data_IF_484709471224
#
_entry.id   IF_484709471224
#
_cell.length_a   1.000
_cell.length_b   1.000
_cell.length_c   1.000
_cell.angle_alpha   90.00
_cell.angle_beta   90.00
_cell.angle_gamma   90.00
#
_symmetry.space_group_name_H-M   'P 1'
#
loop_
_entity.id
_entity.type
_entity.pdbx_description
1 polymer ?
#
# COMPACT_ATOMS: atom_id res chain seq x y z
N UNK A 1 29.66 29.84 5.47
CA UNK A 1 29.18 29.34 4.44
C UNK A 1 29.02 27.80 5.00
N UNK A 2 27.90 27.53 4.99
CA UNK A 2 27.53 26.74 6.31
C UNK A 2 26.33 25.98 5.28
N UNK A 3 26.11 24.74 4.97
CA UNK A 3 25.48 23.71 3.95
C UNK A 3 24.61 23.08 5.30
N UNK A 4 23.67 23.36 5.26
CA UNK A 4 22.88 22.54 6.42
C UNK A 4 22.02 21.62 5.22
N UNK A 5 22.93 20.16 4.82
CA UNK A 5 22.62 19.08 4.67
C UNK A 5 21.03 18.94 5.97
N UNK A 6 19.87 19.15 5.22
CA UNK A 6 18.68 18.62 5.77
C UNK A 6 18.82 16.87 6.19
N UNK A 7 19.02 16.36 7.16
CA UNK A 7 18.87 15.02 7.03
C UNK A 7 17.16 14.68 7.15
N UNK A 8 16.90 14.29 5.68
CA UNK A 8 15.47 13.47 5.98
C UNK A 8 16.46 12.14 6.60
N UNK A 9 15.90 12.07 7.85
CA UNK A 9 15.22 10.65 8.01
C UNK A 9 14.95 9.79 7.59
N UNK A 10 14.79 9.15 6.71
CA UNK A 10 13.84 8.39 6.06
C UNK A 10 13.26 7.52 7.03
N UNK A 11 11.93 8.07 7.21
CA UNK A 11 10.91 7.08 7.85
C UNK A 11 10.90 5.60 6.66
N UNK A 12 11.74 4.72 7.13
CA UNK A 12 10.90 3.21 6.41
C UNK A 12 10.19 3.00 7.27
N UNK A 13 8.55 2.95 6.91
CA UNK A 13 7.62 2.21 7.42
C UNK A 13 7.91 0.86 7.91
N UNK A 14 7.56 0.55 8.51
CA UNK A 14 7.86 -1.05 9.68
C UNK A 14 7.17 -1.74 8.60
N UNK A 15 7.85 -2.86 8.02
CA UNK A 15 7.45 -3.48 7.02
C UNK A 15 6.82 -5.13 8.01
N UNK A 16 5.53 -5.33 7.73
CA UNK A 16 4.56 -6.34 8.30
C UNK A 16 5.40 -7.54 8.11
N UNK A 17 6.51 -8.20 8.46
CA UNK A 17 7.04 -9.87 8.00
C UNK A 17 6.32 -10.59 8.94
N UNK A 18 6.67 -12.04 8.34
CA UNK A 18 5.78 -12.97 9.43
C UNK A 18 6.71 -13.36 10.91
N UNK A 19 7.19 -12.67 10.80
CA UNK A 19 8.29 -12.30 12.23
C UNK A 19 7.96 -11.65 12.87
N UNK A 20 7.46 -10.28 12.91
CA UNK A 20 6.91 -9.28 13.29
C UNK A 20 5.61 -10.10 14.12
N UNK A 21 4.74 -10.34 13.33
CA UNK A 21 3.24 -11.20 13.78
C UNK A 21 3.72 -12.23 14.60
N UNK A 22 4.26 -13.09 14.64
CA UNK A 22 4.30 -14.17 15.41
C UNK A 22 5.36 -13.09 16.54
N UNK A 23 5.51 -12.47 16.92
CA UNK A 23 5.88 -11.73 18.02
C UNK A 23 4.87 -10.74 18.59
N UNK A 24 3.66 -10.70 17.94
CA UNK A 24 2.36 -10.01 18.78
C UNK A 24 1.79 -11.29 19.70
N UNK A 25 0.84 -10.40 20.82
CA UNK A 25 0.01 -10.98 21.53
C UNK A 25 -1.20 -11.67 20.41
N UNK A 26 -1.93 -12.96 21.01
CA UNK A 26 -3.19 -13.35 20.32
C UNK A 26 -4.16 -12.17 20.14
N UNK A 27 -4.21 -11.35 20.69
CA UNK A 27 -5.73 -10.70 20.80
C UNK A 27 -4.80 -9.54 19.82
N UNK A 28 -3.38 -9.13 19.43
CA UNK A 28 -3.23 -8.03 18.81
C UNK A 28 -3.38 -8.77 17.53
N UNK A 29 -2.64 -9.99 16.99
CA UNK A 29 -2.44 -10.78 15.62
C UNK A 29 -4.33 -10.56 15.13
N UNK A 30 -5.33 -11.14 16.39
CA UNK A 30 -6.79 -10.88 15.85
C UNK A 30 -7.37 -9.60 15.33
N UNK A 31 -6.60 -8.74 16.21
CA UNK A 31 -7.00 -7.43 15.97
C UNK A 31 -6.48 -7.14 14.26
N UNK A 32 -5.09 -7.13 13.76
CA UNK A 32 -4.35 -6.86 12.67
C UNK A 32 -5.08 -7.74 11.78
N UNK A 33 -5.16 -9.23 11.99
CA UNK A 33 -6.80 -10.00 11.12
C UNK A 33 -7.81 -9.53 10.49
N UNK A 34 -8.49 -8.92 11.72
CA UNK A 34 -9.93 -8.36 11.82
C UNK A 34 -9.79 -7.07 10.88
N UNK A 35 -8.99 -5.46 10.43
CA UNK A 35 -8.47 -4.93 9.97
C UNK A 35 -7.96 -4.52 8.46
N UNK A 36 -7.09 -6.22 8.26
CA UNK A 36 -6.53 -6.22 6.82
C UNK A 36 -7.62 -7.16 6.32
N UNK A 37 -8.72 -7.97 6.99
CA UNK A 37 -10.05 -8.75 6.46
C UNK A 37 -10.58 -7.36 5.54
N UNK A 38 -11.10 -6.19 6.38
CA UNK A 38 -11.60 -5.19 5.98
C UNK A 38 -11.38 -4.09 4.81
N UNK A 39 -10.14 -3.75 4.96
CA UNK A 39 -9.10 -3.32 4.32
C UNK A 39 -9.24 -3.78 3.17
N UNK A 40 -8.66 -5.02 2.81
CA UNK A 40 -8.78 -6.71 1.73
C UNK A 40 -10.08 -6.26 1.08
N UNK A 41 -11.62 -6.23 1.55
CA UNK A 41 -12.58 -5.84 1.14
C UNK A 41 -13.01 -4.32 0.60
N UNK A 42 -12.56 -3.88 0.74
CA UNK A 42 -12.51 -2.52 -0.01
C UNK A 42 -11.12 -2.48 -1.11
N UNK A 43 -9.99 -2.82 -1.10
CA UNK A 43 -9.46 -2.60 -1.73
C UNK A 43 -9.39 -3.10 -3.03
N UNK A 44 -10.88 -4.15 -3.18
CA UNK A 44 -11.46 -4.64 -4.34
C UNK A 44 -10.35 -5.46 -4.83
N UNK A 45 -9.87 -5.99 -4.98
CA UNK A 45 -8.57 -7.09 -5.99
C UNK A 45 -7.87 -6.19 -6.71
N UNK A 46 -7.32 -4.77 -6.00
CA UNK A 46 -6.68 -3.94 -6.41
C UNK A 46 -7.45 -2.57 -6.97
N UNK A 47 -8.59 -2.83 -7.66
CA UNK A 47 -9.36 -1.49 -8.10
C UNK A 47 -9.52 -0.26 -7.25
N UNK A 48 -8.88 -0.41 -5.97
CA UNK A 48 -8.98 0.58 -5.10
C UNK A 48 -7.80 0.91 -4.36
N UNK A 49 -7.37 1.94 -4.07
CA UNK A 49 -6.00 1.99 -2.67
C UNK A 49 -7.00 2.57 -1.44
N UNK A 50 -6.24 2.86 -0.50
CA UNK A 50 -6.07 3.71 0.37
C UNK A 50 -5.45 4.52 0.65
N UNK A 51 -5.45 6.16 0.21
CA UNK A 51 -5.15 7.31 0.05
C UNK A 51 -4.43 7.66 1.57
N UNK A 52 -5.73 7.57 2.88
CA UNK A 52 -5.51 8.20 3.78
C UNK A 52 -6.65 7.62 5.19
N UNK A 53 -6.15 7.31 6.01
CA UNK A 53 -7.19 7.24 7.24
C UNK A 53 -6.61 8.07 8.19
N UNK A 54 -7.57 8.06 9.63
CA UNK A 54 -7.74 8.37 10.99
C UNK A 54 -8.55 7.79 11.75
N UNK A 55 -8.16 7.29 12.69
CA UNK A 55 -8.76 6.87 13.94
C UNK A 55 -9.92 7.50 14.23
N UNK A 56 -11.32 6.32 14.76
CA UNK A 56 -12.58 7.42 14.85
C UNK A 56 -13.54 6.52 15.99
N UNK A 57 -12.90 6.77 17.08
CA UNK A 57 -14.00 5.57 18.38
C UNK A 57 -13.21 4.18 18.48
N UNK A 58 -13.91 3.39 17.93
CA UNK A 58 -14.00 1.60 17.60
C UNK A 58 -14.22 1.35 16.13
N UNK A 59 -12.79 1.71 15.68
CA UNK A 59 -12.35 2.08 14.35
C UNK A 59 -11.53 2.87 13.40
N UNK A 60 -11.43 3.04 12.32
CA UNK A 60 -11.00 4.18 11.54
C UNK A 60 -11.71 5.33 10.54
N UNK A 61 -11.60 5.85 9.83
CA UNK A 61 -11.97 6.38 8.94
C UNK A 61 -11.09 6.21 7.75
N UNK A 62 -11.10 5.86 6.38
CA UNK A 62 -10.63 5.16 5.27
C UNK A 62 -10.93 6.38 4.03
N UNK A 63 -9.87 6.42 3.24
CA UNK A 63 -10.32 7.38 1.92
C UNK A 63 -9.91 6.43 0.88
N UNK A 64 -10.69 5.87 0.25
CA UNK A 64 -10.83 4.93 -0.68
C UNK A 64 -10.89 5.44 -2.30
N UNK A 65 -10.26 5.31 -2.99
CA UNK A 65 -10.30 5.42 -4.25
C UNK A 65 -9.68 4.84 -5.44
N UNK A 66 -10.72 4.96 -6.40
CA UNK A 66 -9.52 4.15 -7.37
C UNK A 66 -8.43 4.27 -8.09
N UNK A 67 -7.82 3.13 -8.28
CA UNK A 67 -6.03 3.37 -8.51
C UNK A 67 -5.63 4.63 -9.29
N UNK A 68 -6.67 3.85 -10.65
CA UNK A 68 -6.83 5.03 -11.72
C UNK A 68 -6.95 6.77 -11.82
N UNK A 69 -7.69 6.84 -10.38
CA UNK A 69 -7.77 8.28 -10.19
C UNK A 69 -6.43 9.68 -10.12
N UNK A 70 -5.22 8.85 -9.51
CA UNK A 70 -4.32 9.30 -9.02
C UNK A 70 -3.46 9.67 -10.76
N UNK A 71 -3.49 8.74 -11.39
CA UNK A 71 -2.89 8.68 -13.07
C UNK A 71 -4.13 10.03 -13.78
N UNK A 72 -5.05 10.18 -13.25
CA UNK A 72 -5.91 11.43 -13.81
C UNK A 72 -5.68 12.67 -13.25
N UNK A 73 -5.38 12.84 -12.05
CA UNK A 73 -5.15 13.78 -11.49
C UNK A 73 -3.86 14.23 -10.95
N UNK A 74 -2.68 13.28 -11.45
CA UNK A 74 -1.03 13.49 -11.93
C UNK A 74 -1.25 14.16 -13.40
N UNK A 75 -2.44 13.68 -14.21
CA UNK A 75 -2.50 14.56 -15.79
C UNK A 75 -3.14 15.92 -15.72
N UNK A 76 -3.81 15.95 -15.04
CA UNK A 76 -4.44 17.14 -14.80
C UNK A 76 -3.75 18.15 -14.08
N UNK A 77 -3.25 18.16 -12.97
CA UNK A 77 -1.80 18.53 -12.59
C UNK A 77 -0.48 18.93 -13.09
N UNK A 78 -0.47 18.44 -14.27
CA UNK A 78 0.76 18.58 -15.08
C UNK A 78 0.33 20.16 -15.98
N UNK A 79 -0.94 21.00 -15.86
CA UNK A 79 -0.95 21.70 -16.40
C UNK A 79 -1.51 22.99 -15.15
N UNK A 80 -1.50 22.62 -14.31
CA UNK A 80 -1.78 23.59 -13.21
C UNK A 80 -0.48 23.79 -11.88
N UNK A 81 -0.99 25.02 -11.26
CA UNK A 81 0.11 25.00 -10.47
C UNK A 81 1.19 23.91 -9.98
N UNK A 82 2.27 24.63 -10.03
CA UNK A 82 3.27 23.41 -8.91
C UNK A 82 3.01 22.87 -7.51
N UNK A 83 1.91 23.91 -6.86
CA UNK A 83 1.39 24.07 -5.26
C UNK A 83 0.67 22.18 -5.63
N UNK A 84 -0.15 22.30 -6.24
CA UNK A 84 -0.73 21.13 -6.31
C UNK A 84 -0.45 19.89 -6.47
N UNK A 85 0.87 19.95 -7.24
CA UNK A 85 1.72 18.66 -7.67
C UNK A 85 2.23 18.19 -5.82
N UNK A 86 3.00 19.53 -5.82
CA UNK A 86 3.10 19.05 -4.73
C UNK A 86 2.31 18.56 -3.18
N UNK A 87 1.28 18.79 -3.09
CA UNK A 87 0.47 18.24 -2.82
C UNK A 87 0.23 17.26 -2.64
N UNK A 88 -0.24 16.65 -3.97
CA UNK A 88 -0.03 14.78 -4.56
C UNK A 88 0.50 14.28 -3.91
N UNK A 89 1.99 14.11 -4.44
CA UNK A 89 3.80 14.18 -4.04
C UNK A 89 3.63 13.54 -2.48
N UNK A 90 3.61 14.58 -1.74
CA UNK A 90 3.16 14.79 -0.33
C UNK A 90 2.35 13.75 0.28
N UNK A 91 0.88 13.81 -0.45
CA UNK A 91 0.00 12.70 0.02
C UNK A 91 0.73 11.30 -0.38
N UNK A 92 0.76 10.80 -1.43
CA UNK A 92 1.94 9.73 -2.14
C UNK A 92 2.64 9.72 -1.45
N UNK A 93 3.50 9.74 -0.87
CA UNK A 93 5.08 9.99 -0.47
C UNK A 93 5.32 9.55 1.37
N UNK A 94 3.78 10.39 1.76
CA UNK A 94 3.49 10.62 3.08
C UNK A 94 3.58 9.15 3.61
N UNK A 95 3.07 9.77 5.11
CA UNK A 95 2.13 8.07 5.84
C UNK A 95 0.73 8.39 5.29
N UNK A 96 0.12 7.31 5.52
CA UNK A 96 -1.55 7.48 5.18
C UNK A 96 -2.13 7.56 6.27
N UNK A 97 -1.23 7.45 7.62
CA UNK A 97 -2.11 7.92 9.08
C UNK A 97 -2.14 9.51 8.72
N UNK A 98 -3.31 10.09 9.17
CA UNK A 98 -3.29 11.89 9.31
C UNK A 98 -4.02 12.03 10.64
N UNK A 99 -4.41 13.38 10.86
CA UNK A 99 -5.00 13.79 11.70
C UNK A 99 -6.18 13.88 11.11
N UNK A 100 -7.60 14.23 12.11
CA UNK A 100 -8.94 14.48 11.49
C UNK A 100 -8.77 15.76 10.42
N UNK A 101 -8.20 17.00 10.77
CA UNK A 101 -8.37 18.53 9.31
C UNK A 101 -7.82 17.94 8.27
N UNK A 102 -6.06 17.14 8.56
CA UNK A 102 -5.28 16.08 7.16
C UNK A 102 -6.37 15.80 6.04
N UNK A 103 -6.86 14.44 7.30
CA UNK A 103 -7.89 13.18 6.68
C UNK A 103 -8.95 14.54 5.85
N UNK A 104 -9.88 15.20 6.52
CA UNK A 104 -11.03 15.99 5.57
C UNK A 104 -10.19 16.80 4.70
N UNK A 105 -9.45 17.30 5.00
CA UNK A 105 -8.50 18.28 3.66
C UNK A 105 -7.91 17.52 2.40
N UNK A 106 -7.74 16.29 2.39
CA UNK A 106 -7.33 15.07 1.35
C UNK A 106 -8.41 15.04 0.95
N UNK A 107 -9.53 14.11 1.72
CA UNK A 107 -11.09 13.72 1.03
C UNK A 107 -11.76 14.53 0.41
N UNK A 108 -11.66 15.94 0.97
CA UNK A 108 -12.33 17.03 -0.05
C UNK A 108 -11.55 17.17 -1.24
N UNK A 109 -10.00 17.08 -1.29
CA UNK A 109 -8.74 17.88 -2.17
C UNK A 109 -9.64 16.72 -3.44
N UNK A 110 -9.30 14.85 -3.05
CA UNK A 110 -10.41 14.22 -4.06
C UNK A 110 -11.39 13.91 -4.30
N UNK A 111 -12.08 14.31 -3.80
CA UNK A 111 -13.58 14.18 -3.76
C UNK A 111 -14.54 12.79 -3.24
N UNK A 112 -13.53 12.36 -2.79
CA UNK A 112 -14.60 10.96 -2.68
C UNK A 112 -14.84 11.27 -0.87
N UNK A 113 -15.90 10.72 -0.71
CA UNK A 113 -16.43 10.02 0.55
C UNK A 113 -15.42 9.35 1.34
N UNK A 114 -15.46 9.66 2.17
CA UNK A 114 -14.56 8.87 3.56
C UNK A 114 -15.45 7.79 3.70
N UNK A 115 -14.86 6.44 4.07
CA UNK A 115 -15.84 5.06 4.75
C UNK A 115 -15.21 5.30 5.88
N UNK A 116 -16.56 4.22 6.69
CA UNK A 116 -15.94 3.97 7.85
C UNK A 116 -16.07 2.89 8.19
N UNK A 117 -14.72 2.11 8.69
CA UNK A 117 -14.58 0.98 9.34
C UNK A 117 -14.76 0.29 10.67
N UNK A 118 -15.87 0.06 10.78
CA UNK A 118 -15.79 -0.36 12.48
C UNK A 118 -14.97 -1.65 13.05
N UNK A 119 -14.55 -2.02 13.81
CA UNK A 119 -13.63 -2.72 14.41
C UNK A 119 -14.03 -2.98 16.01
N UNK A 120 -13.59 -4.27 16.32
CA UNK A 120 -13.92 -4.67 17.49
C UNK A 120 -13.06 -4.20 19.00
N UNK A 121 -12.30 -2.87 18.32
CA UNK A 121 -11.29 -2.95 19.08
C UNK A 121 -10.98 -1.20 18.53
N UNK A 122 -10.19 -0.68 19.58
CA UNK A 122 -9.97 1.03 19.71
C UNK A 122 -8.23 0.87 18.93
N UNK A 123 -8.30 1.38 17.83
CA UNK A 123 -6.95 2.05 17.19
C UNK A 123 -6.41 3.12 18.28
N UNK A 124 -4.73 3.07 18.24
CA UNK A 124 -4.01 3.93 19.16
C UNK A 124 -3.99 2.94 20.57
N UNK A 125 -4.82 2.45 21.23
CA UNK A 125 -5.02 1.93 22.26
C UNK A 125 -4.96 0.28 22.44
N UNK A 126 -5.60 -0.28 21.97
CA UNK A 126 -5.57 -1.66 21.46
C UNK A 126 -4.39 -2.00 21.18
N UNK A 127 -4.68 -1.04 19.78
CA UNK A 127 -3.11 -1.53 18.55
C UNK A 127 -2.58 -0.34 18.09
N UNK A 128 -1.03 -0.53 18.23
CA UNK A 128 -0.10 0.49 17.90
C UNK A 128 -0.66 1.27 16.72
N UNK A 129 -0.27 2.78 16.72
CA UNK A 129 -0.74 3.28 14.96
C UNK A 129 0.45 2.80 14.01
N UNK A 130 1.53 2.52 14.54
CA UNK A 130 2.23 2.34 13.11
C UNK A 130 2.49 0.94 13.31
N UNK A 131 1.82 -0.27 13.87
CA UNK A 131 1.06 -1.30 13.03
C UNK A 131 -0.13 -1.32 12.44
N UNK A 132 -1.07 -0.43 12.72
CA UNK A 132 -2.29 0.14 11.91
C UNK A 132 -1.67 0.26 10.56
N UNK A 133 -0.83 1.54 10.72
CA UNK A 133 -0.19 1.67 9.16
C UNK A 133 0.59 0.74 9.11
N UNK A 134 1.34 0.15 9.29
CA UNK A 134 2.01 -1.29 8.47
C UNK A 134 0.77 -2.01 7.63
N UNK A 135 -0.32 -2.17 8.24
CA UNK A 135 -1.51 -3.03 7.77
C UNK A 135 -2.40 -2.22 6.63
N UNK A 136 -2.26 -0.91 6.44
CA UNK A 136 -3.27 0.10 5.50
C UNK A 136 -2.36 -0.01 4.77
N UNK A 137 -0.86 0.19 5.08
CA UNK A 137 0.15 0.35 3.48
C UNK A 137 -0.04 -0.40 2.48
N UNK A 138 -0.26 -1.45 3.49
CA UNK A 138 -0.58 -3.01 2.22
C UNK A 138 -1.87 -2.73 1.09
N UNK A 139 -2.71 -1.93 1.46
CA UNK A 139 -3.49 -1.58 0.44
C UNK A 139 -3.59 -0.05 -0.30
N UNK A 140 -2.64 0.51 0.42
CA UNK A 140 -1.97 1.68 -0.37
C UNK A 140 -1.31 2.30 -1.33
N UNK A 141 -0.53 3.23 -2.20
CA UNK A 141 0.38 3.33 -2.96
C UNK A 141 1.77 3.27 -1.92
N UNK A 142 2.62 2.22 -2.32
CA UNK A 142 3.86 2.12 -1.91
C UNK A 142 4.75 3.08 -2.41
N UNK A 143 5.48 4.48 -2.28
CA UNK A 143 6.84 5.05 -3.21
C UNK A 143 7.78 4.05 -3.07
N UNK A 144 7.96 4.02 -4.32
CA UNK A 144 9.58 2.91 -3.56
C UNK A 144 10.67 4.01 -4.15
N UNK A 145 11.26 4.54 -3.74
CA UNK A 145 12.50 5.28 -4.27
C UNK A 145 13.55 4.38 -4.24
N UNK A 146 14.24 4.79 -5.70
CA UNK A 146 15.12 3.52 -6.12
C UNK A 146 14.59 2.32 -6.52
N UNK A 147 13.11 1.87 -6.70
CA UNK A 147 13.01 0.58 -7.24
C UNK A 147 12.95 0.51 -8.34
N UNK A 148 13.12 -1.00 -8.74
CA UNK A 148 13.12 -1.62 -10.41
C UNK A 148 12.32 -2.58 -10.22
N UNK A 149 12.10 -2.24 -11.89
CA UNK A 149 10.36 -2.64 -12.56
C UNK A 149 10.84 -3.80 -13.47
N UNK A 150 10.73 -5.25 -12.85
CA UNK A 150 11.00 -6.41 -13.84
C UNK A 150 10.00 -7.10 -14.52
N UNK A 151 9.88 -7.34 -16.01
CA UNK A 151 8.61 -7.13 -16.88
C UNK A 151 8.66 -8.74 -17.19
N UNK A 152 8.25 -9.87 -17.02
CA UNK A 152 8.52 -11.49 -17.87
C UNK A 152 6.99 -11.91 -18.56
N UNK A 153 7.53 -12.12 -19.86
CA UNK A 153 6.68 -12.42 -20.99
C UNK A 153 6.95 -14.11 -21.34
N UNK A 154 5.80 -14.54 -21.43
CA UNK A 154 5.98 -15.79 -21.66
C UNK A 154 5.26 -16.11 -23.47
N UNK A 155 6.31 -16.13 -24.19
CA UNK A 155 6.22 -16.08 -25.28
C UNK A 155 5.02 -17.44 -26.21
N UNK A 156 4.10 -17.24 -26.89
CA UNK A 156 3.28 -17.57 -27.51
C UNK A 156 1.92 -18.24 -26.14
N UNK A 157 2.14 -17.74 -24.70
CA UNK A 157 0.98 -18.02 -23.78
C UNK A 157 -0.36 -18.52 -24.36
N UNK A 158 -0.95 -17.78 -25.30
CA UNK A 158 -2.04 -17.27 -25.90
C UNK A 158 -2.43 -19.06 -26.29
N UNK A 159 -1.25 -19.24 -27.08
CA UNK A 159 -1.36 -21.02 -28.11
C UNK A 159 -1.45 -22.74 -26.38
N UNK A 160 -1.70 -21.84 -25.21
CA UNK A 160 -1.11 -23.32 -24.65
C UNK A 160 -2.79 -23.46 -24.19
N UNK A 161 -3.05 -24.60 -23.62
CA UNK A 161 -3.95 -24.92 -23.09
C UNK A 161 -4.30 -24.28 -21.31
N UNK A 162 -5.49 -24.22 -21.33
CA UNK A 162 -5.53 -23.80 -20.21
C UNK A 162 -4.83 -24.33 -18.51
N UNK A 163 -4.59 -25.73 -18.45
CA UNK A 163 -3.59 -26.29 -17.91
C UNK A 163 -1.90 -25.78 -17.94
N UNK A 164 -1.62 -26.11 -19.00
CA UNK A 164 -0.02 -25.24 -19.40
C UNK A 164 -0.37 -24.19 -19.15
N UNK A 165 -1.07 -22.87 -19.25
CA UNK A 165 -0.79 -21.53 -18.72
C UNK A 165 -0.78 -21.84 -17.81
N UNK A 166 -1.53 -22.58 -16.72
CA UNK A 166 -1.26 -22.80 -15.24
C UNK A 166 -0.22 -23.03 -14.79
N UNK A 167 0.27 -23.65 -15.15
CA UNK A 167 1.43 -24.59 -15.24
C UNK A 167 2.72 -23.83 -15.57
N UNK A 168 2.51 -23.06 -16.66
CA UNK A 168 4.09 -21.92 -17.06
C UNK A 168 3.95 -20.81 -16.25
N UNK A 169 2.66 -20.38 -16.06
CA UNK A 169 2.71 -19.59 -14.72
C UNK A 169 3.50 -19.78 -13.28
N UNK A 170 3.15 -20.68 -12.76
CA UNK A 170 3.51 -20.92 -11.56
C UNK A 170 4.98 -21.69 -11.57
N UNK A 171 5.69 -21.58 -12.65
CA UNK A 171 6.63 -22.65 -12.94
C UNK A 171 7.94 -21.46 -12.62
N UNK A 172 6.97 -19.95 -14.11
CA UNK A 172 8.09 -18.81 -13.81
C UNK A 172 7.78 -17.72 -12.25
N UNK A 173 6.65 -17.93 -11.68
CA UNK A 173 6.67 -17.47 -10.57
C UNK A 173 7.54 -18.14 -9.44
N UNK A 174 7.89 -19.52 -9.57
CA UNK A 174 8.76 -20.34 -8.76
C UNK A 174 10.14 -19.73 -9.05
N UNK A 175 9.89 -19.92 -10.33
CA UNK A 175 11.99 -19.39 -11.14
C UNK A 175 12.73 -18.02 -10.79
N UNK A 176 11.29 -17.23 -10.81
CA UNK A 176 11.81 -15.99 -10.06
C UNK A 176 12.09 -15.38 -9.01
N UNK A 177 10.81 -16.08 -7.83
CA UNK A 177 10.68 -16.59 -6.47
C UNK A 177 12.89 -16.82 -6.04
N UNK A 178 13.19 -17.63 -6.82
CA UNK A 178 13.83 -18.61 -6.10
C UNK A 178 14.93 -17.80 -6.43
N UNK A 179 15.57 -17.33 -7.66
CA UNK A 179 16.33 -16.33 -8.20
C UNK A 179 16.88 -15.02 -7.33
N UNK A 180 15.52 -14.25 -7.08
CA UNK A 180 15.19 -13.42 -5.87
C UNK A 180 15.41 -14.00 -4.51
N UNK A 181 15.42 -14.83 -3.83
CA UNK A 181 15.66 -15.27 -2.57
C UNK A 181 16.92 -15.50 -2.60
N UNK A 182 17.67 -15.83 -3.89
CA UNK A 182 19.10 -16.36 -3.70
C UNK A 182 20.18 -15.36 -3.49
N UNK A 183 19.87 -13.93 -4.64
CA UNK A 183 20.25 -13.00 -5.21
C UNK A 183 20.08 -11.78 -3.45
N UNK A 184 19.29 -12.19 -3.13
CA UNK A 184 18.58 -10.66 -2.42
C UNK A 184 18.86 -11.19 -0.45
N UNK A 185 19.58 -10.46 0.04
CA UNK A 185 19.57 -10.66 1.41
C UNK A 185 18.56 -10.01 2.49
N UNK A 186 17.98 -10.99 2.94
CA UNK A 186 16.35 -10.97 3.54
C UNK A 186 15.55 -10.17 3.70
N UNK A 187 15.83 -8.90 3.19
CA UNK A 187 14.85 -7.43 3.37
C UNK A 187 14.49 -7.21 2.49
N UNK A 188 14.02 -7.60 1.38
CA UNK A 188 13.63 -7.16 -0.32
C UNK A 188 11.97 -7.74 -0.17
N UNK A 189 10.82 -6.85 0.04
CA UNK A 189 9.53 -6.86 -0.45
C UNK A 189 9.56 -7.02 -1.63
N UNK A 190 8.99 -8.22 -2.26
CA UNK A 190 8.61 -8.26 -4.05
C UNK A 190 7.03 -8.44 -3.90
N UNK A 191 6.95 -7.60 -4.52
CA UNK A 191 5.39 -7.26 -4.81
C UNK A 191 5.09 -8.37 -6.17
N UNK A 192 4.21 -8.71 -6.32
CA UNK A 192 3.93 -9.51 -7.69
C UNK A 192 2.12 -9.47 -7.90
N UNK A 193 2.20 -8.38 -9.17
CA UNK A 193 1.32 -8.19 -9.83
C UNK A 193 1.02 -9.05 -10.55
N UNK A 194 0.21 -10.19 -10.96
CA UNK A 194 -0.35 -10.15 -11.87
C UNK A 194 -1.81 -10.14 -12.76
N UNK A 195 -1.24 -9.58 -13.85
CA UNK A 195 -2.42 -9.50 -14.91
C UNK A 195 -2.81 -10.60 -15.85
N UNK A 196 -4.27 -10.67 -15.88
CA UNK A 196 -5.05 -11.98 -16.54
C UNK A 196 -5.35 -10.65 -17.64
N UNK A 197 -5.11 -11.04 -18.53
CA UNK A 197 -5.56 -10.10 -19.76
C UNK A 197 -6.60 -11.47 -20.29
#
# INVERSE_FOLDING_TARGET
MNDSIHDTDGFSPPVLDRASLDELSAAARNHVEELDKELHRLWGLGRNIVLAWTPAGKGIRVLVIPHYILGEMAARTAGEAADSLQFVDEVIAGNTLTDEEGFDTIAKYFGYEPKRVELSFTPGEDLADDLLEAVVRRYSISYIQNGAVALFDIVGFSLFSPLEQVTQLNSLAYSVNASFSKMLARNLDIQFARSTT
#
